data_IF_941650659061
#
_entry.id   IF_941650659061
#
_cell.length_a   1.000
_cell.length_b   1.000
_cell.length_c   1.000
_cell.angle_alpha   90.00
_cell.angle_beta   90.00
_cell.angle_gamma   90.00
#
_symmetry.space_group_name_H-M   'P 1'
#
loop_
_entity.id
_entity.type
_entity.pdbx_description
1 polymer ?
2 water ?
#
# COMPACT_ATOMS: atom_id res chain seq x y z
N UNK A 1 -4.75 -2.18 -7.84
CA UNK A 1 -3.87 -1.25 -7.05
C UNK A 1 -3.88 -1.58 -5.54
N UNK A 2 -2.74 -2.11 -5.06
CA UNK A 2 -2.59 -2.35 -3.65
C UNK A 2 -1.47 -1.53 -3.16
N UNK A 3 -1.74 -0.78 -2.11
CA UNK A 3 -0.79 0.14 -1.56
C UNK A 3 -0.66 -0.12 -0.10
N UNK A 4 0.59 -0.34 0.32
CA UNK A 4 0.92 -0.61 1.72
C UNK A 4 1.86 0.40 2.19
N UNK A 5 1.43 1.20 3.14
CA UNK A 5 2.28 2.25 3.65
C UNK A 5 2.47 2.17 5.13
N UNK A 6 3.70 1.94 5.52
CA UNK A 6 4.05 1.83 6.89
C UNK A 6 4.94 3.02 7.25
#
# INVERSE_FOLDING_TARGET
LNIYQY
#
